data_IF_669701981047
#
_entry.id   IF_669701981047
#
_cell.length_a   1.000
_cell.length_b   1.000
_cell.length_c   1.000
_cell.angle_alpha   90.00
_cell.angle_beta   90.00
_cell.angle_gamma   90.00
#
_symmetry.space_group_name_H-M   'P 1'
#
loop_
_entity.id
_entity.type
_entity.pdbx_description
1 polymer ?
#
# COMPACT_ATOMS: atom_id res chain seq x y z
N UNK A 1 -4.56 2.77 -7.83
CA UNK A 1 -3.23 2.73 -7.30
C UNK A 1 -2.32 1.40 -7.79
N UNK A 2 -1.38 1.71 -8.27
CA UNK A 2 -0.75 0.06 -8.83
C UNK A 2 0.45 0.09 -8.12
N UNK A 3 0.67 -0.86 -7.51
CA UNK A 3 2.40 -1.35 -6.81
C UNK A 3 2.79 -2.89 -7.56
N UNK A 4 4.04 -2.38 -8.26
CA UNK A 4 4.95 -3.41 -8.44
C UNK A 4 5.60 -3.64 -7.37
N UNK A 5 5.42 -5.03 -6.98
CA UNK A 5 6.75 -6.05 -6.41
C UNK A 5 7.73 -5.98 -6.71
N UNK A 6 8.93 -6.13 -7.22
CA UNK A 6 10.56 -6.57 -7.69
C UNK A 6 10.19 -8.52 -7.17
N UNK A 7 11.04 -8.87 -8.11
CA UNK A 7 10.67 -10.21 -8.21
C UNK A 7 10.97 -11.08 -6.83
N UNK A 8 12.16 -10.26 -5.98
CA UNK A 8 12.82 -10.96 -4.98
C UNK A 8 12.23 -10.50 -3.69
N UNK A 9 11.08 -9.91 -3.93
CA UNK A 9 9.61 -10.04 -2.49
C UNK A 9 8.51 -10.79 -3.10
N UNK A 10 8.41 -11.87 -1.75
CA UNK A 10 7.62 -13.45 -1.56
C UNK A 10 7.28 -13.25 -0.37
N UNK A 11 5.55 -13.37 0.03
CA UNK A 11 4.86 -13.44 1.36
C UNK A 11 3.71 -12.51 1.22
N UNK A 12 3.03 -12.61 2.42
CA UNK A 12 1.81 -11.31 2.37
C UNK A 12 1.83 -10.41 3.23
N UNK A 13 1.96 -9.16 1.87
CA UNK A 13 1.88 -8.06 1.98
C UNK A 13 0.72 -7.30 2.45
N UNK A 14 1.01 -6.29 3.68
CA UNK A 14 0.09 -6.26 4.35
C UNK A 14 0.35 -4.24 4.19
N UNK A 15 -0.76 -3.32 3.96
CA UNK A 15 -0.97 -2.41 3.04
C UNK A 15 -2.13 -1.67 3.38
N UNK A 16 -1.50 -0.70 4.28
CA UNK A 16 -2.08 0.54 5.39
C UNK A 16 -1.72 2.03 4.51
N UNK A 17 -2.95 2.74 4.83
CA UNK A 17 -2.93 4.23 4.31
C UNK A 17 -3.30 4.47 5.39
N UNK A 18 -2.75 5.90 5.90
CA UNK A 18 -2.70 6.65 6.66
C UNK A 18 -3.33 8.15 5.91
N UNK A 19 -4.20 8.87 6.74
CA UNK A 19 -4.67 10.46 6.58
C UNK A 19 -3.43 11.38 6.88
N UNK A 20 -3.58 12.05 6.68
CA UNK A 20 -2.60 13.62 7.05
C UNK A 20 -3.14 13.57 8.26
N UNK A 21 -3.81 13.49 9.14
CA UNK A 21 -4.23 13.67 10.90
C UNK A 21 -3.95 12.06 11.09
N UNK A 22 -3.08 10.93 10.69
CA UNK A 22 -2.83 10.19 11.16
C UNK A 22 -3.51 9.33 11.33
N UNK A 23 -4.49 9.20 11.10
CA UNK A 23 -6.43 7.88 11.29
C UNK A 23 -5.67 6.88 10.01
N UNK A 24 -5.91 5.97 10.47
CA UNK A 24 -5.68 4.90 9.43
C UNK A 24 -7.12 4.26 8.41
N UNK A 25 -6.76 5.00 7.28
CA UNK A 25 -8.16 5.05 6.26
C UNK A 25 -8.42 3.88 5.52
N UNK A 26 -7.22 3.00 4.95
CA UNK A 26 -7.97 1.84 4.53
C UNK A 26 -6.44 0.98 4.90
N UNK A 27 -6.70 -0.19 4.70
CA UNK A 27 -6.30 -1.76 5.20
C UNK A 27 -6.34 -2.54 4.32
N UNK A 28 -5.30 -3.49 3.59
CA UNK A 28 -5.47 -4.66 2.75
C UNK A 28 -4.04 -5.86 3.16
N UNK A 29 -4.83 -6.68 3.02
CA UNK A 29 -3.51 -7.95 3.07
C UNK A 29 -3.84 -8.77 1.89
N UNK A 30 -2.29 -9.02 0.68
CA UNK A 30 -2.65 -9.41 -0.21
C UNK A 30 -1.13 -10.62 0.10
N UNK A 31 -1.60 -11.77 -0.60
CA UNK A 31 -0.38 -12.75 -0.76
C UNK A 31 0.67 -12.21 -1.97
N UNK A 32 1.32 -11.49 -2.28
CA UNK A 32 2.58 -11.17 -3.18
C UNK A 32 3.65 -12.21 -3.66
N UNK A 33 3.10 -13.11 -4.62
CA UNK A 33 3.66 -13.75 -5.30
C UNK A 33 5.06 -12.91 -6.88
N UNK A 34 6.14 -13.16 -6.26
CA UNK A 34 7.28 -12.71 -7.60
C UNK A 34 6.43 -12.24 -8.63
N UNK A 35 6.82 -10.58 -9.13
CA UNK A 35 6.14 -10.09 -10.16
C UNK A 35 5.03 -9.79 -10.66
N UNK A 36 4.15 -9.92 -9.32
CA UNK A 36 2.72 -9.27 -9.58
C UNK A 36 2.71 -8.04 -8.79
N UNK A 37 1.54 -7.76 -9.91
CA UNK A 37 0.93 -6.34 -9.64
C UNK A 37 0.08 -5.83 -8.99
N UNK A 38 -0.19 -5.45 -7.82
CA UNK A 38 -1.33 -5.19 -7.59
C UNK A 38 -2.09 -3.87 -7.58
N UNK A 39 -3.40 -3.78 -8.07
CA UNK A 39 -4.03 -2.64 -8.10
C UNK A 39 -5.07 -2.78 -6.62
N UNK A 40 -4.31 -1.87 -5.99
CA UNK A 40 -5.89 -1.10 -5.48
C UNK A 40 -6.57 -0.09 -5.66
N UNK A 41 -7.93 -0.24 -5.14
CA UNK A 41 -9.16 0.47 -5.33
C UNK A 41 -8.99 1.64 -4.00
N UNK A 42 -8.84 2.94 -4.73
CA UNK A 42 -8.50 3.84 -3.54
C UNK A 42 -9.65 4.68 -3.68
N UNK A 43 -10.63 4.60 -4.84
CA UNK A 43 -11.93 5.33 -5.08
C UNK A 43 -12.88 5.96 -3.91
N UNK A 44 -13.14 5.38 -3.18
CA UNK A 44 -14.16 5.70 -1.62
C UNK A 44 -12.85 6.64 -0.87
N UNK A 45 -11.63 6.83 -1.13
CA UNK A 45 -10.90 8.12 -0.45
C UNK A 45 -11.32 9.57 -0.81
N UNK A 46 -11.10 10.47 0.06
CA UNK A 46 -11.50 11.91 -0.20
C UNK A 46 -9.74 12.29 -1.09
N UNK A 47 -10.11 13.38 -1.39
CA UNK A 47 -9.01 14.10 -2.71
C UNK A 47 -8.40 14.62 -1.49
N UNK A 48 -6.66 14.02 -1.36
CA UNK A 48 -5.96 14.79 -0.47
C UNK A 48 -3.86 14.03 -0.19
N UNK A 49 -3.56 13.95 0.34
CA UNK A 49 -2.53 13.20 1.24
C UNK A 49 -2.31 12.22 1.76
N UNK A 50 -1.72 11.14 1.61
CA UNK A 50 -1.81 10.02 2.58
C UNK A 50 -0.20 9.91 2.54
N UNK A 51 0.02 8.53 3.93
CA UNK A 51 0.93 7.72 4.20
C UNK A 51 0.44 6.42 3.36
N UNK A 52 1.37 5.61 2.62
CA UNK A 52 1.01 4.39 2.57
C UNK A 52 2.82 3.62 3.21
N UNK A 53 1.88 2.71 3.79
CA UNK A 53 3.30 1.26 4.50
C UNK A 53 2.82 0.51 3.83
N UNK A 54 3.36 -0.49 3.35
CA UNK A 54 3.36 -2.02 2.96
C UNK A 54 4.61 -2.67 3.81
N UNK A 55 4.16 -3.79 4.55
CA UNK A 55 4.90 -4.77 5.23
C UNK A 55 4.80 -6.14 4.53
N UNK A 56 6.18 -6.59 4.37
CA UNK A 56 6.12 -8.22 3.89
C UNK A 56 6.67 -8.71 5.03
N UNK A 57 6.51 -9.68 5.87
CA UNK A 57 7.21 -9.69 6.94
C UNK A 57 8.07 -8.81 7.78
N UNK A 58 9.43 -9.11 7.71
CA UNK A 58 10.36 -8.31 8.23
C UNK A 58 10.66 -6.54 7.68
N UNK A 59 10.46 -6.69 5.87
CA UNK A 59 10.61 -5.44 5.29
C UNK A 59 9.43 -4.38 5.50
N UNK A 60 9.46 -3.46 5.72
CA UNK A 60 8.73 -2.33 5.18
C UNK A 60 9.07 -1.14 4.33
N UNK A 61 8.38 -0.57 3.46
CA UNK A 61 7.86 0.54 2.82
C UNK A 61 7.53 1.89 3.22
N UNK A 62 7.75 3.20 3.15
CA UNK A 62 6.40 3.84 3.44
C UNK A 62 6.93 4.87 2.16
N UNK A 63 5.60 4.64 1.55
CA UNK A 63 5.74 6.22 0.81
C UNK A 63 4.53 7.43 0.49
N UNK A 64 4.32 8.70 -0.01
CA UNK A 64 3.55 9.85 -0.02
C UNK A 64 2.71 9.42 -1.38
N UNK A 65 1.29 9.48 -1.29
CA UNK A 65 0.52 8.87 -2.07
C UNK A 65 -0.27 10.51 -2.10
N UNK A 66 -0.37 11.48 -3.06
CA UNK A 66 -1.34 12.09 -3.73
C UNK A 66 -2.68 11.75 -4.11
N UNK A 67 -3.51 12.17 -3.87
CA UNK A 67 -5.07 11.67 -4.53
C UNK A 67 -5.59 13.25 -4.87
N UNK A 68 -5.97 13.06 -6.56
CA UNK A 68 -6.25 14.30 -7.09
C UNK A 68 -7.47 14.41 -7.85
#
# INVERSE_FOLDING_TARGET
MNIKFPSTENGTASINLFSSNGSKVYTTKKSVISDEKIELNLGNLAKGTYVCKIQIEDRSKTFKLVKN
#
